data_IF_620234330551
#
_entry.id   IF_620234330551
#
_cell.length_a   1.000
_cell.length_b   1.000
_cell.length_c   1.000
_cell.angle_alpha   90.00
_cell.angle_beta   90.00
_cell.angle_gamma   90.00
#
_symmetry.space_group_name_H-M   'P 1'
#
loop_
_entity.id
_entity.type
_entity.pdbx_description
1 polymer ?
#
# COMPACT_ATOMS: atom_id res chain seq x y z
N UNK A 1 1.35 -0.40 -0.82
CA UNK A 1 0.87 1.32 0.02
C UNK A 1 0.89 1.29 1.25
N UNK A 2 1.08 1.84 2.13
CA UNK A 2 0.80 2.05 3.84
C UNK A 2 2.08 3.05 4.56
N UNK A 3 1.62 3.05 6.13
CA UNK A 3 2.74 3.84 6.40
C UNK A 3 3.96 3.06 6.47
N UNK A 4 5.13 3.73 7.25
CA UNK A 4 6.23 3.44 7.44
C UNK A 4 6.52 1.75 8.56
N UNK A 5 7.19 0.89 8.01
CA UNK A 5 7.22 -0.27 9.37
C UNK A 5 5.53 -1.43 9.57
N UNK A 6 4.72 -0.83 8.03
CA UNK A 6 3.75 -1.69 8.16
C UNK A 6 3.67 -2.69 7.24
N UNK A 7 4.80 -3.32 6.86
CA UNK A 7 5.22 -4.48 6.71
C UNK A 7 5.30 -4.79 4.77
N UNK A 8 5.42 -3.39 4.52
CA UNK A 8 5.29 -3.20 2.52
C UNK A 8 6.49 -4.36 2.01
N UNK A 9 7.58 -4.26 2.32
CA UNK A 9 8.61 -4.69 1.21
C UNK A 9 8.55 -6.31 2.04
N UNK A 10 8.04 -6.99 3.36
CA UNK A 10 7.89 -8.10 3.86
C UNK A 10 6.94 -8.96 2.67
N UNK A 11 5.68 -8.00 2.81
CA UNK A 11 4.66 -8.68 1.75
C UNK A 11 5.05 -8.81 0.35
N UNK A 12 5.73 -7.56 -0.34
CA UNK A 12 6.67 -8.00 -1.82
C UNK A 12 7.53 -8.90 -1.76
N UNK A 13 8.09 -9.38 -0.54
CA UNK A 13 8.90 -10.78 -0.36
C UNK A 13 8.21 -11.68 -0.43
N UNK A 14 7.14 -12.31 0.58
CA UNK A 14 6.20 -13.44 0.31
C UNK A 14 5.86 -13.41 -1.07
N UNK A 15 5.58 -12.53 -1.59
CA UNK A 15 4.99 -13.00 -3.30
C UNK A 15 6.03 -13.69 -4.02
N UNK A 16 7.47 -12.78 -3.97
CA UNK A 16 8.88 -13.31 -4.46
C UNK A 16 8.84 -14.47 -4.18
N UNK A 17 8.70 -15.13 -2.67
CA UNK A 17 9.34 -16.56 -2.65
C UNK A 17 8.96 -17.53 -3.29
N UNK A 18 10.32 -17.99 -3.14
CA UNK A 18 10.13 -19.49 -4.40
C UNK A 18 10.50 -18.79 -5.58
N UNK A 19 10.54 -17.67 -5.82
CA UNK A 19 10.90 -17.15 -7.35
C UNK A 19 12.87 -16.69 -6.97
N UNK A 20 13.55 -16.95 -8.17
CA UNK A 20 15.17 -16.62 -7.79
C UNK A 20 15.18 -15.40 -8.35
N UNK A 21 14.41 -14.33 -7.68
CA UNK A 21 14.67 -12.29 -7.79
C UNK A 21 15.10 -12.08 -6.56
N UNK A 22 15.30 -10.76 -7.04
CA UNK A 22 15.85 -9.87 -5.86
C UNK A 22 14.53 -9.54 -4.89
N UNK A 23 15.16 -9.86 -3.83
CA UNK A 23 14.31 -9.23 -2.47
C UNK A 23 14.33 -7.84 -2.26
N UNK A 24 13.23 -7.08 -2.08
CA UNK A 24 13.48 -6.03 -1.30
C UNK A 24 13.82 -5.72 0.08
N UNK A 25 14.48 -4.72 0.13
CA UNK A 25 15.56 -4.21 1.71
C UNK A 25 14.22 -4.08 2.59
N UNK A 26 14.51 -5.04 3.64
CA UNK A 26 13.73 -4.89 4.86
C UNK A 26 14.29 -4.02 6.43
N UNK A 27 13.89 -3.24 6.71
CA UNK A 27 14.55 -2.92 7.69
C UNK A 27 14.98 -3.79 9.16
N UNK A 28 16.12 -3.02 9.49
CA UNK A 28 16.54 -4.57 10.91
C UNK A 28 15.51 -4.49 12.16
N UNK A 29 15.72 -5.31 13.29
CA UNK A 29 14.70 -4.92 14.21
C UNK A 29 15.43 -3.86 15.00
N UNK A 30 14.88 -2.63 15.19
CA UNK A 30 15.15 -2.11 16.59
C UNK A 30 15.73 -0.47 15.45
N UNK A 31 15.90 -0.47 14.35
CA UNK A 31 15.90 0.95 13.67
C UNK A 31 14.53 1.78 13.40
N UNK A 32 14.70 2.33 13.38
CA UNK A 32 13.36 3.53 13.49
C UNK A 32 13.43 4.38 11.82
N UNK A 33 14.59 3.99 11.18
CA UNK A 33 14.74 4.48 9.79
C UNK A 33 14.15 3.45 9.01
N UNK A 34 13.73 5.33 8.44
CA UNK A 34 13.18 4.02 7.24
C UNK A 34 13.89 3.53 5.86
N UNK A 35 13.98 1.72 5.46
CA UNK A 35 14.88 1.00 5.02
C UNK A 35 14.38 1.37 3.08
N UNK A 36 13.25 1.95 3.25
CA UNK A 36 12.99 1.78 2.21
C UNK A 36 12.38 3.59 1.71
N UNK A 37 13.40 4.02 1.35
CA UNK A 37 13.70 5.86 0.91
C UNK A 37 13.53 6.03 -0.92
N UNK A 38 13.30 4.70 -1.80
CA UNK A 38 12.99 5.33 -3.18
C UNK A 38 11.89 4.15 -3.20
N UNK A 39 11.26 4.29 -4.35
CA UNK A 39 10.24 3.51 -4.59
C UNK A 39 11.12 2.48 -5.59
N UNK A 40 10.47 0.99 -5.20
CA UNK A 40 11.41 0.16 -5.91
C UNK A 40 10.21 -1.03 -6.54
N UNK A 41 10.73 -2.23 -7.42
CA UNK A 41 10.11 -2.70 -7.87
C UNK A 41 10.75 -4.49 -8.43
N UNK A 42 9.95 -5.23 -8.78
CA UNK A 42 10.16 -6.23 -9.40
C UNK A 42 9.12 -7.11 -10.07
N UNK A 43 9.52 -8.02 -11.47
CA UNK A 43 8.53 -8.46 -12.15
C UNK A 43 8.23 -9.82 -12.08
N UNK A 44 7.37 -10.42 -12.45
CA UNK A 44 6.82 -11.55 -12.39
C UNK A 44 6.51 -11.68 -13.92
N UNK A 45 6.98 -12.56 -14.72
CA UNK A 45 6.99 -12.77 -15.64
C UNK A 45 5.25 -13.61 -16.13
N UNK A 46 4.99 -13.52 -17.29
CA UNK A 46 3.36 -14.53 -16.97
C UNK A 46 3.67 -15.64 -16.70
N UNK A 47 4.86 -16.64 -16.77
CA UNK A 47 5.17 -17.94 -16.58
C UNK A 47 5.29 -18.00 -15.26
N UNK A 48 5.86 -17.42 -14.44
CA UNK A 48 5.94 -17.56 -12.96
C UNK A 48 4.29 -16.59 -12.13
N UNK A 49 3.35 -15.88 -12.82
CA UNK A 49 1.66 -15.80 -11.97
C UNK A 49 1.14 -16.68 -13.02
N UNK A 50 1.45 -17.33 -13.72
CA UNK A 50 0.88 -18.90 -13.77
C UNK A 50 1.18 -20.16 -12.82
N UNK A 51 2.31 -20.04 -12.89
CA UNK A 51 2.70 -21.01 -11.25
C UNK A 51 2.08 -20.94 -9.84
N UNK A 52 2.02 -19.98 -9.84
CA UNK A 52 0.77 -19.68 -8.35
C UNK A 52 -0.55 -19.40 -8.96
N UNK A 53 -1.13 -19.08 -9.86
CA UNK A 53 -2.84 -18.89 -9.99
C UNK A 53 -3.15 -20.21 -10.52
N UNK A 54 -3.95 -21.07 -10.06
CA UNK A 54 -4.27 -22.14 -9.71
C UNK A 54 -5.59 -22.20 -11.07
N UNK A 55 -6.05 -21.20 -11.64
CA UNK A 55 -7.03 -20.77 -12.57
C UNK A 55 -6.39 -21.28 -13.94
N UNK A 56 -7.31 -21.59 -14.56
CA UNK A 56 -7.55 -21.16 -16.38
C UNK A 56 -7.79 -20.19 -17.33
N UNK A 57 -7.31 -19.30 -16.76
CA UNK A 57 -7.24 -17.94 -17.45
C UNK A 57 -6.10 -18.09 -17.85
N UNK A 58 -6.05 -17.42 -19.46
CA UNK A 58 -5.07 -17.09 -19.99
C UNK A 58 -4.17 -15.58 -19.28
N UNK A 59 -3.69 -16.34 -18.44
CA UNK A 59 -2.47 -15.18 -17.60
C UNK A 59 -1.65 -15.00 -18.97
N UNK A 60 -1.49 -14.11 -20.00
CA UNK A 60 -0.72 -13.51 -20.71
C UNK A 60 0.03 -11.95 -20.33
N UNK A 61 0.04 -11.78 -19.07
CA UNK A 61 0.51 -10.35 -18.72
C UNK A 61 1.87 -10.47 -17.97
N UNK A 62 2.61 -9.44 -17.71
CA UNK A 62 3.34 -9.65 -16.34
C UNK A 62 2.72 -9.01 -15.44
N UNK A 63 2.91 -8.99 -14.27
CA UNK A 63 2.70 -8.97 -12.97
C UNK A 63 4.05 -7.72 -12.01
N UNK A 64 3.48 -6.58 -12.09
CA UNK A 64 4.63 -5.46 -11.26
C UNK A 64 4.38 -5.24 -10.01
N UNK A 65 4.91 -5.78 -8.97
CA UNK A 65 5.27 -5.41 -8.09
C UNK A 65 5.71 -4.49 -7.56
N UNK A 66 5.04 -3.16 -7.19
CA UNK A 66 6.11 -1.79 -6.43
C UNK A 66 5.92 -2.07 -5.28
N UNK A 67 6.97 -1.70 -4.39
CA UNK A 67 7.54 -1.20 -3.09
C UNK A 67 7.93 0.01 -2.74
N UNK A 68 7.01 0.74 -2.21
CA UNK A 68 7.03 2.24 -2.03
C UNK A 68 7.41 2.62 -0.25
N UNK A 69 8.44 3.71 -0.74
CA UNK A 69 8.36 4.18 0.62
C UNK A 69 7.19 4.72 1.90
N UNK A 70 7.05 4.53 2.77
CA UNK A 70 5.78 4.65 3.83
C UNK A 70 5.33 5.86 4.14
N UNK A 71 4.48 5.74 4.46
CA UNK A 71 3.34 7.67 4.34
C UNK A 71 4.04 7.68 6.16
N UNK A 72 3.43 8.52 6.32
CA UNK A 72 3.58 9.49 7.71
C UNK A 72 5.13 9.18 8.18
N UNK A 73 6.36 9.15 7.26
CA UNK A 73 7.64 8.76 8.18
C UNK A 73 7.97 10.12 8.50
N UNK A 74 9.13 9.95 9.68
CA UNK A 74 10.00 11.03 9.87
C UNK A 74 11.00 11.47 8.96
N UNK A 75 11.39 10.99 8.05
CA UNK A 75 12.86 11.38 7.09
C UNK A 75 11.81 11.96 5.91
N UNK A 76 10.81 11.90 5.89
CA UNK A 76 9.85 12.22 4.29
C UNK A 76 8.49 12.58 4.47
N UNK A 77 7.75 13.53 3.82
CA UNK A 77 6.68 14.02 3.97
C UNK A 77 5.64 12.92 2.86
N UNK A 78 4.27 12.92 3.09
CA UNK A 78 3.71 11.95 2.27
C UNK A 78 3.20 12.57 0.87
N UNK A 79 3.23 14.16 0.69
CA UNK A 79 3.70 15.04 -0.91
C UNK A 79 4.36 14.17 -1.85
N UNK A 80 5.74 14.17 -1.14
CA UNK A 80 7.11 13.63 -1.47
C UNK A 80 6.97 12.14 -2.11
N UNK A 81 6.57 11.82 -0.50
CA UNK A 81 5.84 10.05 -1.22
C UNK A 81 5.63 9.99 -2.18
N UNK A 82 4.22 10.57 -2.71
CA UNK A 82 3.26 10.82 -3.62
C UNK A 82 4.33 11.17 -4.82
N UNK A 83 4.79 12.04 -4.64
CA UNK A 83 5.37 12.62 -6.18
C UNK A 83 6.41 11.50 -6.69
N UNK A 84 7.12 10.80 -5.86
CA UNK A 84 8.34 9.82 -6.17
C UNK A 84 7.32 8.37 -6.82
N UNK A 85 6.21 7.94 -6.32
CA UNK A 85 5.35 7.13 -7.05
C UNK A 85 4.84 7.31 -8.57
N UNK A 86 4.84 8.97 -7.99
CA UNK A 86 3.80 9.38 -9.70
C UNK A 86 5.41 9.69 -10.35
N UNK A 87 6.20 9.98 -10.18
CA UNK A 87 7.39 9.94 -10.91
C UNK A 87 8.17 8.72 -12.10
N UNK A 88 7.77 7.49 -10.51
CA UNK A 88 8.02 6.07 -11.01
C UNK A 88 7.20 5.57 -11.92
N UNK A 89 6.11 5.96 -11.88
CA UNK A 89 4.70 5.66 -12.35
C UNK A 89 4.95 6.03 -14.13
N UNK A 90 6.01 6.55 -14.37
CA UNK A 90 6.49 7.03 -16.03
C UNK A 90 7.12 5.99 -17.07
N UNK A 91 7.61 5.40 -16.23
CA UNK A 91 8.39 4.06 -17.02
C UNK A 91 7.31 2.54 -16.91
N UNK A 92 5.92 2.96 -16.62
CA UNK A 92 5.24 2.34 -17.21
C UNK A 92 5.11 2.16 -18.77
N UNK A 93 4.68 1.00 -19.40
CA UNK A 93 4.59 0.84 -20.81
C UNK A 93 3.77 1.96 -21.53
N UNK A 94 4.15 2.69 -22.30
CA UNK A 94 2.89 3.24 -23.24
C UNK A 94 1.84 2.26 -23.87
N UNK A 95 0.57 2.92 -23.28
CA UNK A 95 -0.66 2.16 -23.61
C UNK A 95 -1.35 1.83 -22.35
N UNK A 96 -0.36 2.03 -21.10
CA UNK A 96 -0.85 2.09 -19.84
C UNK A 96 -1.31 0.57 -19.50
N UNK A 97 -1.36 0.72 -18.25
CA UNK A 97 -1.61 -0.58 -17.22
C UNK A 97 -2.60 -0.53 -16.15
N UNK A 98 -3.21 -1.83 -16.28
CA UNK A 98 -4.10 -2.22 -15.40
C UNK A 98 -3.75 -2.23 -14.18
N UNK A 99 -4.33 -1.95 -12.24
CA UNK A 99 -3.86 -2.17 -11.48
C UNK A 99 -4.76 -1.44 -10.17
N UNK A 100 -3.60 -1.46 -8.84
CA UNK A 100 -4.92 -1.13 -7.91
C UNK A 100 -3.79 -1.18 -6.77
N UNK A 101 -4.18 -0.87 -5.83
CA UNK A 101 -3.17 -0.78 -4.63
C UNK A 101 -3.61 -1.67 -3.03
N UNK A 102 -2.81 -2.51 -3.04
CA UNK A 102 -2.87 -3.17 -1.38
C UNK A 102 -2.11 -2.19 -0.14
N UNK A 103 -3.14 -1.51 0.49
CA UNK A 103 -2.78 -0.79 1.79
C UNK A 103 -2.48 -1.93 2.72
N UNK A 104 -1.34 -1.65 2.93
CA UNK A 104 -1.26 -2.22 4.58
C UNK A 104 -1.22 -1.27 5.60
N UNK A 105 -1.87 -2.25 6.84
CA UNK A 105 -2.03 -1.72 7.81
C UNK A 105 -1.40 -2.19 9.24
N UNK A 106 -0.23 -2.32 10.14
CA UNK A 106 -0.05 -2.91 11.52
C UNK A 106 -0.92 -2.06 12.42
N UNK A 107 -1.03 -3.73 12.49
CA UNK A 107 -2.25 -3.28 14.51
C UNK A 107 -1.67 -2.57 15.18
N UNK A 108 -0.61 -2.91 15.45
CA UNK A 108 -0.11 -1.89 16.58
C UNK A 108 -0.08 -0.91 16.65
N UNK A 109 -0.35 -0.19 14.99
CA UNK A 109 -0.42 1.36 15.51
C UNK A 109 -1.65 2.06 15.48
N UNK A 110 -1.65 2.97 16.72
CA UNK A 110 -2.43 3.55 16.90
C UNK A 110 -2.65 4.95 15.70
N UNK A 111 -1.49 4.91 15.06
CA UNK A 111 -0.98 5.49 14.30
C UNK A 111 -2.02 5.54 12.55
N UNK A 112 -3.39 5.63 12.95
CA UNK A 112 -3.76 5.38 11.19
C UNK A 112 -3.46 6.44 10.50
N UNK A 113 -3.50 5.68 9.03
CA UNK A 113 -3.80 6.72 8.26
C UNK A 113 -5.28 7.17 7.80
N UNK A 114 -5.17 8.84 7.80
CA UNK A 114 -6.43 8.97 8.22
C UNK A 114 -7.99 8.56 6.97
N UNK A 115 -9.39 7.87 7.58
CA UNK A 115 -9.89 7.52 6.73
C UNK A 115 -10.08 8.50 5.69
N UNK A 116 -9.90 9.40 5.37
CA UNK A 116 -10.30 10.39 4.47
C UNK A 116 -9.08 10.19 3.21
N UNK A 117 -8.05 9.63 3.57
CA UNK A 117 -6.89 9.55 2.76
C UNK A 117 -7.17 8.15 2.24
N UNK A 118 -7.33 7.12 2.56
CA UNK A 118 -7.82 6.07 2.66
C UNK A 118 -9.26 5.71 1.26
N UNK A 119 -10.45 6.29 1.38
CA UNK A 119 -11.43 6.85 0.91
C UNK A 119 -10.52 7.43 -0.26
N UNK A 120 -9.93 8.59 -0.55
CA UNK A 120 -9.60 9.18 -1.53
C UNK A 120 -8.26 8.43 -2.49
N UNK A 121 -7.65 7.20 -2.25
CA UNK A 121 -7.22 5.86 -2.81
C UNK A 121 -7.97 5.37 -3.54
N UNK A 122 -9.21 4.41 -2.83
CA UNK A 122 -9.99 3.60 -3.42
C UNK A 122 -11.21 4.41 -3.89
N UNK A 123 -11.59 5.71 -4.20
CA UNK A 123 -12.15 6.68 -5.16
C UNK A 123 -11.59 6.47 -6.65
N UNK A 124 -10.04 6.78 -6.44
CA UNK A 124 -9.06 6.77 -7.47
C UNK A 124 -8.73 5.03 -8.29
N UNK A 125 -8.64 4.29 -7.34
CA UNK A 125 -8.17 2.84 -7.26
C UNK A 125 -8.65 2.19 -6.52
N UNK A 126 -8.79 0.73 -7.67
CA UNK A 126 -9.30 -0.92 -7.04
C UNK A 126 -8.36 -0.69 -5.92
N UNK A 127 -8.17 -1.06 -4.46
CA UNK A 127 -7.86 -1.08 -3.17
C UNK A 127 -8.17 -2.15 -2.42
N UNK A 128 -7.72 -3.26 -1.95
CA UNK A 128 -7.76 -3.92 -1.27
C UNK A 128 -6.78 -3.26 0.37
N UNK A 129 -7.47 -3.76 1.65
CA UNK A 129 -6.54 -3.41 2.38
C UNK A 129 -5.96 -4.84 3.34
N UNK A 130 -4.68 -4.85 3.70
CA UNK A 130 -4.27 -5.94 4.39
C UNK A 130 -3.84 -5.65 6.09
N UNK A 131 -4.48 -6.31 6.79
CA UNK A 131 -4.08 -5.81 8.14
C UNK A 131 -2.62 -6.90 8.40
N UNK A 132 -1.60 -6.28 8.86
CA UNK A 132 -0.55 -7.04 9.33
C UNK A 132 0.03 -7.08 10.70
N UNK A 133 1.35 -7.66 10.64
CA UNK A 133 1.86 -7.59 12.23
C UNK A 133 1.35 -8.28 13.55
N UNK A 134 0.00 -9.18 12.92
CA UNK A 134 -0.07 -9.57 13.92
C UNK A 134 0.09 -11.10 15.15
N UNK A 135 1.32 -11.33 14.62
CA UNK A 135 2.15 -12.22 15.47
C UNK A 135 2.65 -11.50 17.05
N UNK A 136 2.65 -9.80 17.06
CA UNK A 136 2.59 -8.80 18.01
C UNK A 136 1.51 -8.56 18.89
N UNK A 137 0.95 -8.67 18.39
CA UNK A 137 -0.65 -8.31 19.06
C UNK A 137 -0.95 -9.73 19.65
N UNK A 138 -0.69 -10.78 19.80
CA UNK A 138 -0.32 -11.83 20.72
C UNK A 138 -1.67 -12.13 20.19
N UNK A 139 -2.83 -12.96 21.40
CA UNK A 139 -4.08 -12.95 21.52
C UNK A 139 -5.07 -11.95 21.18
N UNK A 140 -4.80 -10.67 21.60
CA UNK A 140 -5.54 -9.63 21.30
C UNK A 140 -5.63 -9.27 19.15
N UNK A 141 -5.17 -9.62 18.96
CA UNK A 141 -5.32 -9.55 16.99
C UNK A 141 -6.06 -9.58 16.81
N UNK A 142 -7.16 -10.58 16.53
CA UNK A 142 -8.57 -10.44 16.51
C UNK A 142 -9.44 -9.49 16.64
N UNK A 143 -9.05 -8.94 18.08
CA UNK A 143 -10.08 -7.57 18.40
C UNK A 143 -9.63 -6.33 18.06
N UNK A 144 -8.38 -6.25 17.61
CA UNK A 144 -7.75 -4.83 17.24
C UNK A 144 -8.23 -5.38 15.32
N UNK A 145 -8.46 -6.12 14.83
CA UNK A 145 -8.28 -6.04 13.57
C UNK A 145 -10.56 -6.05 13.22
N UNK A 146 -10.53 -7.06 14.18
CA UNK A 146 -12.30 -6.58 14.31
C UNK A 146 -12.53 -4.74 14.31
N UNK A 147 -11.58 -4.33 15.55
CA UNK A 147 -12.36 -2.92 15.82
C UNK A 147 -11.79 -1.77 14.93
N UNK A 148 -10.62 -2.33 14.05
CA UNK A 148 -10.20 -1.65 12.86
C UNK A 148 -11.02 -1.81 11.52
N UNK A 149 -11.62 -3.09 11.14
CA UNK A 149 -12.84 -3.45 10.17
C UNK A 149 -13.92 -2.76 10.49
N UNK A 150 -14.37 -2.49 11.54
CA UNK A 150 -15.45 -1.94 12.17
C UNK A 150 -15.48 0.00 12.21
N UNK A 151 -14.85 0.13 12.15
CA UNK A 151 -14.13 1.59 12.27
C UNK A 151 -13.87 2.17 10.19
N UNK A 152 -13.47 1.85 10.11
CA UNK A 152 -13.40 1.75 8.05
C UNK A 152 -14.61 1.50 8.01
N UNK A 153 -15.37 0.73 8.09
CA UNK A 153 -16.92 0.38 7.78
C UNK A 153 -18.06 1.39 8.06
N UNK A 154 -17.85 2.41 9.17
CA UNK A 154 -18.17 3.39 9.84
C UNK A 154 -17.56 4.76 9.19
N UNK A 155 -16.65 4.80 8.65
CA UNK A 155 -15.85 5.80 7.78
C UNK A 155 -16.77 5.46 6.55
N UNK A 156 -17.05 4.39 6.16
CA UNK A 156 -17.80 4.54 4.96
C UNK A 156 -16.67 3.64 3.72
N UNK A 157 -15.29 3.68 4.09
CA UNK A 157 -14.30 2.64 3.47
C UNK A 157 -14.72 1.34 2.95
N UNK A 158 -14.71 1.21 1.49
CA UNK A 158 -15.26 -0.32 0.83
C UNK A 158 -14.14 -1.24 0.40
N UNK A 159 -13.05 -0.50 0.74
CA UNK A 159 -12.42 -1.90 0.28
C UNK A 159 -12.30 -3.28 1.50
N UNK A 160 -11.94 -4.05 0.21
CA UNK A 160 -12.06 -5.62 1.21
C UNK A 160 -10.74 -5.63 2.34
N UNK A 161 -10.90 -6.25 3.32
CA UNK A 161 -9.99 -6.38 4.27
C UNK A 161 -9.47 -7.30 4.33
N UNK A 162 -8.28 -7.75 4.36
CA UNK A 162 -7.62 -9.18 4.31
C UNK A 162 -6.94 -9.20 5.76
N UNK A 163 -6.20 -10.20 6.05
CA UNK A 163 -5.29 -10.92 7.41
C UNK A 163 -4.08 -11.64 6.25
N UNK A 164 -3.05 -10.36 6.98
CA UNK A 164 -1.82 -10.92 6.40
C UNK A 164 -0.99 -11.59 7.41
N UNK A 165 -1.25 -12.79 8.22
CA UNK A 165 -0.98 -13.18 9.46
C UNK A 165 1.01 -14.12 9.10
N UNK A 166 0.78 -14.87 8.12
CA UNK A 166 2.17 -15.42 7.71
C UNK A 166 2.72 -15.14 6.63
N UNK A 167 3.89 -14.27 6.71
CA UNK A 167 4.82 -13.72 5.39
C UNK A 167 5.80 -14.75 4.82
N UNK A 168 5.83 -15.97 5.87
CA UNK A 168 7.01 -17.15 5.52
C UNK A 168 6.17 -17.75 4.17
N UNK A 169 5.17 -18.43 4.00
CA UNK A 169 4.52 -18.88 3.09
C UNK A 169 4.06 -18.57 1.94
N UNK A 170 3.60 -17.25 2.29
CA UNK A 170 3.16 -16.78 0.79
C UNK A 170 1.75 -16.59 0.09
N UNK A 171 1.20 -17.71 1.17
CA UNK A 171 -0.37 -17.98 0.80
C UNK A 171 -1.14 -16.76 1.05
N UNK A 172 -0.97 -15.93 1.74
CA UNK A 172 -1.96 -15.02 2.15
C UNK A 172 -1.96 -13.85 1.08
N UNK A 173 -0.75 -13.89 1.34
CA UNK A 173 -0.12 -12.31 0.30
C UNK A 173 -0.91 -13.00 -1.17
N UNK A 174 -0.49 -13.82 -2.11
CA UNK A 174 -1.08 -14.48 -3.10
C UNK A 174 -2.75 -14.67 -3.17
N UNK A 175 -3.10 -14.71 -1.96
CA UNK A 175 -4.83 -14.70 -1.81
C UNK A 175 -4.98 -13.57 -1.88
N UNK A 176 -4.51 -12.31 -1.24
CA UNK A 176 -4.80 -10.81 -1.78
C UNK A 176 -4.78 -10.62 -2.68
N UNK A 177 -3.69 -10.72 -3.26
CA UNK A 177 -3.02 -10.75 -4.75
C UNK A 177 -4.31 -10.76 -5.61
N UNK A 178 -4.76 -12.26 -5.66
CA UNK A 178 -5.41 -12.80 -6.59
C UNK A 178 -7.00 -12.00 -6.46
N UNK A 179 -7.45 -11.47 -5.32
CA UNK A 179 -8.90 -11.24 -5.27
C UNK A 179 -9.04 -9.97 -5.85
N UNK A 180 -7.67 -8.74 -5.72
CA UNK A 180 -7.26 -7.80 -6.37
C UNK A 180 -7.75 -7.49 -8.03
N UNK A 181 -6.54 -8.85 -8.20
CA UNK A 181 -6.08 -9.43 -9.76
C UNK A 181 -7.77 -9.09 -10.46
N UNK A 182 -8.63 -10.23 -9.66
CA UNK A 182 -10.39 -10.38 -10.02
C UNK A 182 -10.59 -9.18 -10.51
N UNK A 183 -10.49 -7.87 -9.57
CA UNK A 183 -10.96 -6.68 -9.52
C UNK A 183 -10.70 -6.11 -10.44
N UNK A 184 -9.58 -6.05 -11.25
CA UNK A 184 -8.84 -4.84 -11.98
C UNK A 184 -8.87 -5.52 -13.44
N UNK A 185 -8.53 -7.21 -13.75
CA UNK A 185 -8.43 -7.50 -14.88
C UNK A 185 -9.57 -7.51 -16.07
N UNK A 186 -10.59 -7.16 -15.72
CA UNK A 186 -11.88 -6.75 -16.64
C UNK A 186 -11.67 -5.41 -16.63
N UNK A 187 -10.90 -4.07 -15.92
CA UNK A 187 -10.95 -3.10 -16.40
C UNK A 187 -10.29 -2.19 -17.45
N UNK A 188 -10.45 -1.05 -17.54
CA UNK A 188 -9.81 -0.05 -18.26
C UNK A 188 -8.54 0.66 -17.89
N UNK A 189 -7.71 0.82 -18.76
CA UNK A 189 -5.97 0.93 -17.97
C UNK A 189 -6.00 2.55 -17.05
N UNK A 190 -5.29 2.31 -15.97
CA UNK A 190 -5.15 3.21 -14.88
C UNK A 190 -3.62 4.53 -15.65
N UNK A 191 -4.44 5.84 -15.44
CA UNK A 191 -3.48 6.82 -15.39
C UNK A 191 -3.29 6.97 -14.04
N UNK A 192 -1.99 5.83 -13.75
CA UNK A 192 -1.00 6.48 -12.16
C UNK A 192 -0.14 7.68 -12.06
N UNK A 193 0.31 7.79 -13.24
CA UNK A 193 0.67 9.36 -12.88
C UNK A 193 0.18 10.79 -12.21
N UNK A 194 -0.89 10.64 -12.93
CA UNK A 194 -2.20 11.84 -12.98
C UNK A 194 -2.68 11.23 -11.77
N UNK A 195 -2.87 10.06 -11.67
CA UNK A 195 -3.83 10.01 -10.01
C UNK A 195 -2.90 10.28 -9.00
N UNK A 196 -1.68 9.83 -8.77
CA UNK A 196 -0.73 9.78 -7.70
C UNK A 196 -0.77 11.72 -7.91
N UNK A 197 -0.75 12.31 -8.82
CA UNK A 197 -0.28 13.98 -9.32
C UNK A 197 -1.35 14.72 -8.27
N UNK A 198 -2.90 14.22 -8.48
CA UNK A 198 -3.90 14.34 -8.39
C UNK A 198 -3.70 14.51 -6.57
N UNK A 199 -3.55 13.18 -6.36
CA UNK A 199 -3.32 12.85 -4.59
C UNK A 199 -2.30 13.79 -4.08
N UNK A 200 -1.15 14.10 -4.86
CA UNK A 200 0.11 14.93 -4.18
C UNK A 200 -0.39 16.36 -4.16
N UNK A 201 -1.01 16.95 -5.08
CA UNK A 201 -2.20 18.09 -4.91
C UNK A 201 -2.98 18.35 -3.47
N UNK A 202 -3.90 17.15 -3.25
CA UNK A 202 -4.85 17.02 -1.92
C UNK A 202 -3.94 17.49 -1.02
N UNK A 203 -2.55 16.28 -0.76
CA UNK A 203 -1.98 16.11 0.28
C UNK A 203 -1.56 17.83 0.54
N UNK A 204 -0.61 18.53 -0.20
CA UNK A 204 0.08 19.70 -0.27
C UNK A 204 -1.09 20.86 0.29
N UNK A 205 -2.12 20.51 -0.16
CA UNK A 205 -3.27 21.72 0.07
C UNK A 205 -3.78 21.33 1.95
N UNK A 206 -3.71 20.04 2.42
CA UNK A 206 -4.20 19.64 3.77
C UNK A 206 -3.20 20.19 4.45
N UNK A 207 -1.77 19.80 4.01
CA UNK A 207 -0.43 20.39 4.84
C UNK A 207 -0.19 21.82 4.90
N UNK A 208 -0.48 22.63 3.86
CA UNK A 208 -0.78 24.54 3.87
C UNK A 208 -1.86 24.49 4.72
N UNK A 209 -2.93 24.02 4.49
CA UNK A 209 -4.26 24.13 5.60
C UNK A 209 -3.94 24.31 6.88
N UNK A 210 -2.93 23.05 7.28
CA UNK A 210 -2.92 22.97 8.85
C UNK A 210 -1.92 23.43 9.14
N UNK A 211 -0.66 24.13 8.23
CA UNK A 211 0.21 25.19 8.40
C UNK A 211 -0.23 26.71 8.99
N UNK A 212 -0.98 26.86 7.81
CA UNK A 212 -2.04 27.94 8.14
C UNK A 212 -2.60 28.41 9.43
N UNK A 213 -3.52 27.40 10.13
CA UNK A 213 -4.47 27.13 11.06
C UNK A 213 -3.61 27.23 12.31
N UNK A 214 -2.22 26.99 12.29
CA UNK A 214 -1.32 26.69 13.61
C UNK A 214 -0.83 27.88 13.52
N UNK A 215 -0.32 28.54 12.41
CA UNK A 215 0.05 29.85 12.66
C UNK A 215 -0.83 31.14 12.92
N UNK A 216 -2.39 30.96 12.80
CA UNK A 216 -2.90 31.41 13.87
C UNK A 216 -3.44 31.16 15.33
N UNK A 217 -3.16 29.92 15.51
CA UNK A 217 -3.51 29.61 17.11
C UNK A 217 -1.90 30.59 17.74
N UNK A 218 -0.80 30.38 17.13
CA UNK A 218 0.22 30.61 17.68
C UNK A 218 0.23 32.41 17.94
N UNK A 219 -0.16 32.64 17.22
CA UNK A 219 -0.81 34.57 16.98
C UNK A 219 -1.99 34.61 18.08
N UNK A 220 -2.42 34.03 18.23
CA UNK A 220 -3.46 34.10 19.78
C UNK A 220 -2.99 33.98 20.76
N UNK A 221 -1.58 33.74 21.34
CA UNK A 221 -1.06 33.53 22.41
C UNK A 221 0.16 34.07 22.47
N UNK A 222 0.24 35.08 21.46
CA UNK A 222 1.40 36.53 21.99
C UNK A 222 0.52 37.94 21.99
#
# INVERSE_FOLDING_TARGET
MGQGGAGKSTFTNALLAGHSLRKMNIGHSGSLQACTIAVDHEILDAARVRSVRERDAKVDYRLVLVDTPGFNSLDKNDSSVLNDIATWSNILPEGGCRGGIVFLHNLESNECIRDSDLIALETRLQTVIATTKWRYCGSEGDTYHNARVRGWRAASVKAQVHEFRDPKKGDDAWGIVNDLLAQIEGRDNVDFHGTFSALKARQQKKEKKRRSLWGKFLALWK
#
